data_IF_215708246016
#
_entry.id   IF_215708246016
#
_cell.length_a   1.000
_cell.length_b   1.000
_cell.length_c   1.000
_cell.angle_alpha   90.00
_cell.angle_beta   90.00
_cell.angle_gamma   90.00
#
_symmetry.space_group_name_H-M   'P 1'
#
loop_
_entity.id
_entity.type
_entity.pdbx_description
1 polymer ?
#
# COMPACT_ATOMS: atom_id res chain seq x y z
N UNK A 1 15.43 -68.80 5.99
CA UNK A 1 15.72 -70.11 4.87
C UNK A 1 15.26 -69.07 3.73
N UNK A 2 16.27 -69.17 2.31
CA UNK A 2 16.07 -69.02 1.59
C UNK A 2 14.82 -68.80 0.39
N UNK A 3 14.45 -67.75 -0.54
CA UNK A 3 15.31 -67.88 -1.47
C UNK A 3 14.58 -65.83 -2.18
N UNK A 4 15.57 -65.19 -2.19
CA UNK A 4 16.55 -65.15 -3.60
C UNK A 4 15.61 -64.79 -4.66
N UNK A 5 15.62 -63.35 -5.44
CA UNK A 5 16.55 -63.10 -6.92
C UNK A 5 16.06 -62.03 -7.52
N UNK A 6 16.90 -61.15 -7.65
CA UNK A 6 16.82 -60.18 -8.66
C UNK A 6 16.39 -60.40 -10.20
N UNK A 7 15.56 -59.79 -11.11
CA UNK A 7 16.29 -59.33 -12.23
C UNK A 7 15.89 -57.91 -12.95
N UNK A 8 16.53 -57.53 -13.37
CA UNK A 8 16.61 -56.14 -13.83
C UNK A 8 16.19 -56.47 -15.86
N UNK A 9 15.17 -55.10 -16.02
CA UNK A 9 15.46 -54.86 -17.09
C UNK A 9 14.52 -54.76 -18.35
N UNK A 10 14.27 -53.40 -18.65
CA UNK A 10 13.25 -53.05 -20.28
C UNK A 10 11.59 -53.30 -19.48
N UNK A 11 10.90 -52.19 -19.94
CA UNK A 11 11.31 -51.20 -21.31
C UNK A 11 10.77 -49.89 -20.89
N UNK A 12 11.69 -48.89 -20.84
CA UNK A 12 10.55 -47.62 -21.12
C UNK A 12 10.04 -48.17 -22.67
N UNK A 13 8.85 -47.84 -22.75
CA UNK A 13 8.21 -47.32 -23.89
C UNK A 13 6.31 -47.33 -22.89
N UNK A 14 6.15 -46.33 -23.15
CA UNK A 14 4.62 -45.88 -22.85
C UNK A 14 4.08 -44.71 -22.48
N UNK A 15 4.98 -43.53 -22.89
CA UNK A 15 4.46 -41.95 -22.37
C UNK A 15 3.46 -42.42 -24.12
N UNK A 16 2.00 -41.97 -23.35
CA UNK A 16 1.02 -41.20 -23.71
C UNK A 16 -0.18 -41.85 -22.97
N UNK A 17 -0.97 -41.07 -22.21
CA UNK A 17 -2.64 -40.96 -22.02
C UNK A 17 -3.13 -39.83 -20.43
N UNK A 18 -2.47 -39.00 -20.57
CA UNK A 18 -3.12 -38.06 -19.53
C UNK A 18 -2.67 -36.42 -20.07
N UNK A 19 -3.35 -36.61 -21.43
CA UNK A 19 -3.18 -35.65 -22.08
C UNK A 19 -5.13 -34.68 -22.30
N UNK A 20 -5.78 -34.80 -21.23
CA UNK A 20 -7.26 -34.43 -21.41
C UNK A 20 -7.71 -33.75 -20.30
N UNK A 21 -7.28 -33.40 -19.80
CA UNK A 21 -7.90 -32.47 -18.61
C UNK A 21 -6.64 -30.63 -18.14
N UNK A 22 -6.23 -30.18 -19.50
CA UNK A 22 -5.41 -28.87 -19.36
C UNK A 22 -6.56 -28.27 -20.09
N UNK A 23 -7.97 -27.18 -19.46
CA UNK A 23 -8.29 -26.19 -19.76
C UNK A 23 -7.31 -25.38 -20.12
N UNK A 24 -7.26 -24.11 -20.28
CA UNK A 24 -6.50 -22.71 -20.52
C UNK A 24 -6.09 -22.60 -19.19
N UNK A 25 -5.54 -22.96 -18.47
CA UNK A 25 -4.90 -21.86 -17.43
C UNK A 25 -4.99 -19.97 -17.78
N UNK A 26 -5.97 -19.26 -17.93
CA UNK A 26 -5.95 -18.14 -17.75
C UNK A 26 -5.21 -17.52 -16.80
N UNK A 27 -3.69 -17.04 -17.42
CA UNK A 27 -2.58 -16.89 -15.82
C UNK A 27 -3.77 -15.15 -15.68
N UNK A 28 -4.33 -14.68 -15.00
CA UNK A 28 -4.52 -14.15 -14.73
C UNK A 28 -3.99 -12.96 -13.99
N UNK A 29 -3.51 -12.03 -15.26
CA UNK A 29 -1.86 -11.10 -15.16
C UNK A 29 -2.87 -10.38 -14.52
N UNK A 30 -2.14 -10.29 -12.87
CA UNK A 30 -2.60 -9.18 -11.99
C UNK A 30 -1.77 -8.05 -12.74
N UNK A 31 -2.58 -7.25 -12.94
CA UNK A 31 -1.94 -5.78 -12.81
C UNK A 31 -0.99 -5.20 -12.70
N UNK A 32 0.16 -5.38 -12.79
CA UNK A 32 1.35 -4.48 -12.24
C UNK A 32 1.21 -3.33 -11.19
N UNK A 33 1.63 -3.42 -9.99
CA UNK A 33 0.54 -2.56 -9.38
C UNK A 33 1.79 -1.10 -9.54
N UNK A 34 0.40 -0.08 -9.93
CA UNK A 34 0.91 0.99 -10.65
C UNK A 34 1.58 1.64 -9.67
N UNK A 35 3.55 1.69 -10.56
CA UNK A 35 4.32 2.34 -10.18
C UNK A 35 3.56 3.72 -9.57
N UNK A 36 3.68 4.53 -8.80
CA UNK A 36 3.68 5.92 -8.59
C UNK A 36 4.02 6.71 -9.48
N UNK A 37 3.30 7.83 -10.32
CA UNK A 37 3.82 8.59 -11.45
C UNK A 37 4.96 9.56 -10.44
N UNK A 38 5.57 9.62 -10.98
CA UNK A 38 7.03 10.79 -10.49
C UNK A 38 6.36 12.11 -9.88
N UNK A 39 6.34 12.36 -8.61
CA UNK A 39 5.90 13.11 -8.19
C UNK A 39 6.44 14.62 -8.67
N UNK A 40 5.49 15.72 -8.86
CA UNK A 40 6.22 16.79 -9.77
C UNK A 40 6.86 17.13 -8.92
N UNK A 41 8.02 17.57 -9.43
CA UNK A 41 9.67 18.45 -9.10
C UNK A 41 9.29 20.29 -8.44
N UNK A 42 8.59 19.63 -7.77
CA UNK A 42 8.17 21.14 -6.40
C UNK A 42 9.29 21.93 -6.10
N UNK A 43 9.82 22.87 -6.73
CA UNK A 43 10.92 23.59 -5.87
C UNK A 43 10.00 24.37 -4.62
N UNK A 44 10.08 23.77 -3.56
CA UNK A 44 9.90 24.29 -2.53
C UNK A 44 10.93 25.50 -1.88
N UNK A 45 10.33 27.02 -1.79
CA UNK A 45 11.02 28.20 -1.52
C UNK A 45 10.84 28.01 -0.03
N UNK A 46 11.73 28.90 0.92
CA UNK A 46 11.76 29.18 2.08
C UNK A 46 10.20 29.84 2.91
N UNK A 47 10.00 30.64 2.08
CA UNK A 47 8.68 31.45 2.43
C UNK A 47 7.75 30.33 2.27
N UNK A 48 7.69 29.56 1.40
CA UNK A 48 6.28 28.31 1.11
C UNK A 48 6.81 27.60 2.85
N UNK A 49 7.80 27.04 2.98
CA UNK A 49 7.65 26.32 4.07
C UNK A 49 7.33 27.07 5.47
N UNK A 50 8.01 28.49 5.71
CA UNK A 50 7.59 29.44 6.59
C UNK A 50 5.75 29.31 6.30
N UNK A 51 5.16 29.47 5.46
CA UNK A 51 4.05 29.56 5.86
C UNK A 51 3.13 28.78 6.31
N UNK A 52 3.44 27.35 5.63
CA UNK A 52 3.37 25.90 5.90
C UNK A 52 3.25 25.36 7.37
N UNK A 53 4.51 26.13 8.22
CA UNK A 53 4.77 26.09 9.67
C UNK A 53 3.70 26.89 10.04
N UNK A 54 3.39 28.07 10.04
CA UNK A 54 2.52 29.02 10.32
C UNK A 54 1.06 28.70 10.42
N UNK A 55 0.82 27.60 9.40
CA UNK A 55 -0.53 26.99 9.05
C UNK A 55 -0.83 25.88 10.12
N UNK A 56 0.69 24.81 9.76
CA UNK A 56 0.22 24.01 10.95
C UNK A 56 0.32 24.34 12.60
N UNK A 57 0.95 25.36 12.90
CA UNK A 57 1.08 26.10 14.47
C UNK A 57 -0.47 26.43 14.37
N UNK A 58 -0.83 27.11 13.62
CA UNK A 58 -2.45 28.22 13.34
C UNK A 58 -3.61 27.00 13.45
N UNK A 59 -3.65 26.16 12.71
CA UNK A 59 -4.88 25.02 12.97
C UNK A 59 -4.52 24.71 13.98
N UNK A 60 -3.54 24.35 15.26
CA UNK A 60 -3.65 23.64 16.28
C UNK A 60 -3.25 22.01 16.26
N UNK A 61 -3.21 21.87 14.89
CA UNK A 61 -2.19 20.13 14.54
C UNK A 61 -0.72 20.05 15.43
N UNK A 62 0.00 20.96 15.73
CA UNK A 62 0.77 20.99 16.50
C UNK A 62 1.02 20.53 17.63
N UNK A 63 -0.56 21.13 18.59
CA UNK A 63 -0.70 19.91 19.75
C UNK A 63 -1.37 18.33 19.98
N UNK A 64 -1.76 18.37 18.78
CA UNK A 64 -1.61 16.96 18.55
C UNK A 64 -0.42 15.98 18.57
N UNK A 65 0.80 16.85 17.94
CA UNK A 65 1.87 16.01 17.61
C UNK A 65 2.91 16.48 18.95
N UNK A 66 2.63 17.12 19.51
CA UNK A 66 3.60 17.52 20.64
C UNK A 66 4.57 16.98 21.67
N UNK A 67 3.88 15.41 21.80
CA UNK A 67 4.32 14.17 22.69
C UNK A 67 4.69 13.27 22.06
N UNK A 68 5.43 12.42 22.72
CA UNK A 68 5.94 10.87 22.12
C UNK A 68 4.63 10.06 21.29
N UNK A 69 3.70 10.29 21.93
CA UNK A 69 2.44 9.21 21.65
C UNK A 69 1.84 9.82 19.80
N UNK A 70 1.82 8.83 19.13
CA UNK A 70 0.93 9.14 18.00
C UNK A 70 -0.78 9.66 18.22
N UNK A 71 -1.08 10.76 18.36
CA UNK A 71 -2.39 11.39 18.27
C UNK A 71 -3.91 10.20 18.04
N UNK A 72 -4.68 10.31 18.37
CA UNK A 72 -5.94 9.82 17.44
C UNK A 72 -6.05 10.54 16.66
N UNK A 73 -5.94 10.38 15.41
CA UNK A 73 -6.06 10.52 14.09
C UNK A 73 -7.60 10.53 13.48
N UNK A 74 -8.67 9.93 14.51
CA UNK A 74 -9.60 9.62 13.97
C UNK A 74 -10.86 10.38 14.80
N UNK A 75 -10.43 11.20 16.40
CA UNK A 75 -10.59 12.18 17.25
C UNK A 75 -11.31 13.72 16.43
N UNK A 76 -12.91 13.82 17.14
CA UNK A 76 -12.85 15.40 16.36
C UNK A 76 -12.39 16.19 16.16
N UNK A 77 -11.82 16.59 17.51
CA UNK A 77 -10.53 17.48 17.83
C UNK A 77 -9.68 17.45 16.66
N UNK A 78 -9.07 16.00 16.73
CA UNK A 78 -8.06 16.28 15.30
C UNK A 78 -8.29 16.39 13.92
N UNK A 79 -9.60 15.59 13.80
CA UNK A 79 -10.56 16.26 11.96
C UNK A 79 -10.38 17.67 11.92
N UNK A 80 -10.95 18.32 13.19
CA UNK A 80 -11.52 19.57 12.77
C UNK A 80 -9.97 20.64 13.08
N UNK A 81 -9.05 20.10 13.70
CA UNK A 81 -7.49 21.10 13.82
C UNK A 81 -7.12 20.23 12.05
N UNK A 82 -7.00 19.07 11.50
CA UNK A 82 -6.39 19.26 10.35
C UNK A 82 -7.31 19.27 9.12
N UNK A 83 -8.22 19.82 9.19
CA UNK A 83 -9.24 19.98 7.98
C UNK A 83 -8.82 21.64 8.13
N UNK A 84 -8.55 22.41 8.97
CA UNK A 84 -8.23 23.67 9.35
C UNK A 84 -7.09 23.91 8.12
N UNK A 85 -5.67 23.29 8.82
CA UNK A 85 -4.45 23.00 7.85
C UNK A 85 -4.47 23.32 6.73
N UNK A 86 -5.52 22.11 5.97
CA UNK A 86 -5.60 21.46 4.72
C UNK A 86 -6.41 22.88 4.10
N UNK A 87 -7.11 23.35 4.31
CA UNK A 87 -8.11 24.74 3.72
C UNK A 87 -7.04 25.91 4.25
N UNK A 88 -5.88 25.79 4.63
CA UNK A 88 -5.23 27.10 4.41
C UNK A 88 -4.26 27.12 3.48
N UNK A 89 -3.77 25.58 3.62
CA UNK A 89 -2.09 25.52 2.82
C UNK A 89 -2.78 24.86 1.06
N UNK A 90 -4.21 24.59 1.11
CA UNK A 90 -4.44 23.86 -0.24
C UNK A 90 -6.11 24.63 -0.30
N UNK A 91 -6.07 25.90 -1.00
CA UNK A 91 -7.60 26.50 -1.13
C UNK A 91 -8.26 25.80 -1.80
N UNK A 92 -8.04 24.65 -2.76
CA UNK A 92 -9.01 24.03 -3.67
C UNK A 92 -8.76 22.63 -3.49
N UNK A 93 -8.60 22.17 -2.18
CA UNK A 93 -8.57 20.49 -2.09
C UNK A 93 -9.84 20.28 -0.81
N UNK A 94 -10.76 21.39 -0.35
CA UNK A 94 -11.69 20.92 0.43
C UNK A 94 -12.50 19.88 0.03
N UNK A 95 -12.20 18.73 -0.77
CA UNK A 95 -12.26 17.47 -1.26
C UNK A 95 -12.45 16.35 -1.11
N UNK A 96 -11.03 16.44 -0.25
CA UNK A 96 -10.63 15.43 -0.02
C UNK A 96 -10.48 14.82 1.63
N UNK A 97 -11.40 13.98 1.99
CA UNK A 97 -11.47 13.46 3.24
C UNK A 97 -10.32 12.69 3.83
N UNK A 98 -9.82 13.05 5.35
CA UNK A 98 -8.58 12.30 5.31
C UNK A 98 -9.06 11.00 4.99
N UNK A 99 -8.37 10.23 3.88
CA UNK A 99 -8.33 8.63 3.77
C UNK A 99 -8.19 7.67 4.91
N UNK A 100 -8.85 7.04 5.99
CA UNK A 100 -8.21 5.99 6.43
C UNK A 100 -7.39 4.93 5.98
N UNK A 101 -5.73 5.23 6.38
CA UNK A 101 -4.90 4.62 5.94
C UNK A 101 -5.42 2.77 6.32
N UNK A 102 -5.69 1.92 5.66
CA UNK A 102 -6.11 0.77 5.92
C UNK A 102 -5.77 0.30 6.90
N UNK A 103 -6.44 -0.51 7.66
CA UNK A 103 -5.93 -1.69 9.02
C UNK A 103 -5.28 -2.42 8.58
N UNK A 104 -4.52 -2.32 7.62
CA UNK A 104 -3.62 -4.12 7.48
C UNK A 104 -3.20 -4.65 8.89
N UNK A 105 -4.01 -5.42 8.77
CA UNK A 105 -4.25 -7.01 10.39
C UNK A 105 -2.99 -7.04 9.72
N UNK A 106 -1.90 -7.31 10.57
CA UNK A 106 -0.47 -8.03 10.40
C UNK A 106 -0.89 -9.70 11.55
#
# INVERSE_FOLDING_TARGET
>A
MKTALSFRAFALVALAACAVLSGPAVAQQAAAPATAAPEPNITLSRDDVMRDLAAWKNSGVERNWNSDNTPDINSPEYVASYRKYVDTVRPGASSMPPQPQNQGKW
#
